data_IF_684211564788
#
_entry.id   IF_684211564788
#
_cell.length_a   1.000
_cell.length_b   1.000
_cell.length_c   1.000
_cell.angle_alpha   90.00
_cell.angle_beta   90.00
_cell.angle_gamma   90.00
#
_symmetry.space_group_name_H-M   'P 1'
#
loop_
_entity.id
_entity.type
_entity.pdbx_description
1 polymer ?
#
# COMPACT_ATOMS: atom_id res chain seq x y z
N UNK A 1 12.91 -39.35 -51.92
CA UNK A 1 14.05 -39.43 -50.58
C UNK A 1 13.47 -37.86 -50.24
N UNK A 2 14.07 -37.56 -48.74
CA UNK A 2 14.43 -36.19 -48.24
C UNK A 2 12.69 -35.89 -47.11
N UNK A 3 12.60 -36.50 -46.57
CA UNK A 3 11.97 -36.24 -45.19
C UNK A 3 12.50 -34.79 -44.76
N UNK A 4 11.47 -34.04 -44.78
CA UNK A 4 11.77 -32.72 -44.00
C UNK A 4 10.36 -31.74 -43.62
N UNK A 5 9.45 -32.98 -43.04
CA UNK A 5 8.11 -32.02 -42.02
C UNK A 5 8.40 -32.28 -40.53
N UNK A 6 9.07 -32.04 -40.09
CA UNK A 6 9.20 -32.31 -38.64
C UNK A 6 9.54 -30.98 -38.13
N UNK A 7 9.50 -29.88 -38.36
CA UNK A 7 10.08 -28.65 -37.91
C UNK A 7 8.98 -27.70 -36.98
N UNK A 8 7.47 -28.09 -37.61
CA UNK A 8 6.30 -27.09 -37.29
C UNK A 8 6.19 -27.68 -35.41
N UNK A 9 6.80 -28.01 -34.87
CA UNK A 9 6.49 -28.08 -33.39
C UNK A 9 6.95 -27.39 -32.34
N UNK A 10 7.74 -26.57 -32.86
CA UNK A 10 8.43 -25.34 -31.61
C UNK A 10 7.94 -24.18 -31.65
N UNK A 11 6.37 -23.67 -32.13
CA UNK A 11 6.08 -22.84 -32.05
C UNK A 11 4.98 -22.43 -31.09
N UNK A 12 4.76 -23.22 -29.56
CA UNK A 12 4.00 -22.92 -28.89
C UNK A 12 4.66 -22.55 -27.20
N UNK A 13 5.54 -22.31 -27.22
CA UNK A 13 6.69 -21.78 -26.04
C UNK A 13 6.88 -20.56 -25.52
N UNK A 14 6.45 -19.54 -26.64
CA UNK A 14 6.81 -18.02 -26.11
C UNK A 14 5.25 -17.89 -25.63
N UNK A 15 4.20 -17.57 -25.59
CA UNK A 15 3.07 -17.20 -24.86
C UNK A 15 2.14 -17.37 -23.18
N UNK A 16 3.34 -17.69 -22.65
CA UNK A 16 3.02 -18.36 -21.64
C UNK A 16 4.02 -17.58 -20.54
N UNK A 17 5.15 -17.09 -20.43
CA UNK A 17 5.26 -16.30 -19.44
C UNK A 17 4.26 -14.55 -19.43
N UNK A 18 2.84 -14.97 -18.71
CA UNK A 18 2.34 -14.49 -18.26
C UNK A 18 2.87 -13.52 -17.34
N UNK A 19 3.36 -12.08 -18.26
CA UNK A 19 4.11 -10.99 -17.10
C UNK A 19 3.05 -11.01 -16.12
N UNK A 20 3.65 -11.23 -14.63
CA UNK A 20 3.38 -11.42 -13.55
C UNK A 20 3.60 -9.64 -13.52
N UNK A 21 2.50 -8.82 -13.84
CA UNK A 21 2.61 -7.53 -13.60
C UNK A 21 2.60 -7.47 -12.13
N UNK A 22 3.71 -7.44 -11.34
CA UNK A 22 3.21 -6.64 -10.32
C UNK A 22 2.37 -6.21 -9.89
N UNK A 23 1.09 -6.11 -9.52
CA UNK A 23 0.13 -5.03 -9.47
C UNK A 23 0.88 -4.51 -8.50
N UNK A 24 1.20 -3.33 -8.41
CA UNK A 24 2.36 -2.30 -7.25
C UNK A 24 1.34 -2.33 -6.17
N UNK A 25 1.13 -3.24 -5.35
CA UNK A 25 0.55 -3.07 -3.82
C UNK A 25 1.64 -2.08 -3.82
N UNK A 26 0.88 -0.74 -3.64
CA UNK A 26 1.06 0.27 -3.43
C UNK A 26 1.65 0.19 -1.87
N UNK A 27 2.91 0.04 -1.45
CA UNK A 27 3.12 -0.37 -0.25
C UNK A 27 2.88 1.01 1.22
N UNK A 28 2.06 0.13 1.93
CA UNK A 28 1.52 1.49 2.59
C UNK A 28 2.47 1.53 3.79
N UNK A 29 3.20 2.94 3.98
CA UNK A 29 3.86 2.93 4.75
C UNK A 29 3.33 3.51 5.97
N UNK A 30 3.32 3.50 7.12
CA UNK A 30 2.55 3.91 8.34
C UNK A 30 3.77 4.77 9.72
N UNK A 31 2.83 5.95 9.90
CA UNK A 31 3.62 6.84 10.81
C UNK A 31 2.92 7.46 12.11
N UNK A 32 3.22 7.19 13.41
CA UNK A 32 2.57 7.61 14.55
C UNK A 32 3.30 8.87 14.78
N UNK A 33 1.72 10.10 14.73
CA UNK A 33 2.28 11.50 15.41
C UNK A 33 1.69 11.33 16.85
N UNK A 34 2.72 10.90 17.54
CA UNK A 34 2.10 11.33 19.04
C UNK A 34 2.32 12.61 19.57
N UNK A 35 2.70 13.35 19.24
CA UNK A 35 2.40 14.89 18.73
C UNK A 35 1.09 15.51 18.71
N UNK A 36 -0.18 15.07 17.94
CA UNK A 36 -1.00 14.70 18.05
C UNK A 36 -1.91 13.73 18.57
N UNK A 37 -2.19 14.81 19.76
CA UNK A 37 -3.27 13.82 20.92
C UNK A 37 -5.23 13.74 19.96
N UNK A 38 -5.74 12.58 19.84
CA UNK A 38 -6.83 12.33 19.58
C UNK A 38 -7.76 12.18 21.31
N UNK A 39 -9.11 12.71 21.02
CA UNK A 39 -9.54 12.93 22.28
C UNK A 39 -10.50 11.97 22.04
N UNK A 40 -10.88 10.62 22.96
CA UNK A 40 -12.16 9.97 23.54
C UNK A 40 -12.82 9.58 21.92
N UNK A 41 -11.76 8.85 21.50
CA UNK A 41 -12.59 7.97 20.34
C UNK A 41 -13.20 8.85 18.94
N UNK A 42 -13.26 9.94 19.41
CA UNK A 42 -13.52 10.83 17.89
C UNK A 42 -11.76 11.75 17.37
N UNK A 43 -11.54 11.70 16.25
CA UNK A 43 -10.59 11.73 15.74
C UNK A 43 -10.72 13.61 16.17
N UNK A 44 -9.46 14.20 17.27
CA UNK A 44 -9.46 15.59 17.16
C UNK A 44 -9.19 15.87 15.56
N UNK A 45 -10.43 16.60 15.19
CA UNK A 45 -10.72 16.80 13.44
C UNK A 45 -9.59 16.70 12.44
N UNK A 46 -8.09 17.13 13.27
CA UNK A 46 -7.17 17.22 12.69
C UNK A 46 -6.41 16.27 12.24
N UNK A 47 -6.52 15.36 12.47
CA UNK A 47 -5.72 13.93 12.36
C UNK A 47 -6.04 13.32 10.78
N UNK A 48 -7.32 13.37 10.35
CA UNK A 48 -6.99 13.22 8.26
C UNK A 48 -6.44 13.79 8.05
N UNK A 49 -7.25 15.86 7.93
CA UNK A 49 -6.28 16.63 7.63
C UNK A 49 -4.87 16.62 7.57
N UNK A 50 -4.40 16.72 8.62
CA UNK A 50 -3.16 16.76 9.02
C UNK A 50 -2.47 15.31 8.06
N UNK A 51 -3.07 14.22 8.26
CA UNK A 51 -2.39 12.94 7.22
C UNK A 51 -2.45 13.03 5.76
N UNK A 52 -3.54 13.92 5.21
CA UNK A 52 -3.89 14.44 3.85
C UNK A 52 -2.67 15.65 3.71
N UNK A 53 -2.57 16.21 4.19
CA UNK A 53 -1.55 17.23 3.72
C UNK A 53 0.24 16.97 4.27
N UNK A 54 0.32 16.20 4.48
CA UNK A 54 1.52 15.69 5.22
C UNK A 54 2.34 14.10 3.74
N UNK A 55 0.98 13.91 3.63
CA UNK A 55 1.41 11.96 3.25
C UNK A 55 0.79 12.39 1.68
N UNK A 56 -0.59 13.65 1.45
CA UNK A 56 -1.04 13.83 0.24
C UNK A 56 -2.73 12.94 -0.03
N UNK A 57 -3.52 13.38 -0.79
CA UNK A 57 -4.99 13.31 -0.39
C UNK A 57 -5.19 11.81 -0.34
N UNK A 58 -4.43 10.71 -1.14
CA UNK A 58 -4.59 9.09 -0.52
C UNK A 58 -4.22 8.41 0.63
N UNK A 59 -3.58 9.56 2.06
CA UNK A 59 -3.20 9.41 3.33
C UNK A 59 -4.98 9.00 4.09
N UNK A 60 -4.68 7.59 4.94
CA UNK A 60 -5.76 7.62 5.96
C UNK A 60 -5.02 7.93 7.05
N UNK A 61 -6.22 8.84 8.44
CA UNK A 61 -5.71 9.62 9.56
C UNK A 61 -6.11 8.28 10.50
N UNK A 62 -5.82 7.83 11.66
CA UNK A 62 -6.69 7.23 12.13
C UNK A 62 -5.84 7.40 13.94
N UNK A 63 -6.62 7.48 15.22
CA UNK A 63 -6.61 6.91 16.42
C UNK A 63 -6.46 6.07 16.64
N UNK A 64 -4.97 6.09 16.98
CA UNK A 64 -4.53 4.55 17.98
C UNK A 64 -4.31 4.92 19.42
N UNK A 65 -4.66 4.16 20.31
CA UNK A 65 -3.85 4.25 21.64
C UNK A 65 -3.00 2.56 21.61
N UNK A 66 -2.04 3.22 21.82
CA UNK A 66 -0.70 2.27 22.34
C UNK A 66 -0.45 1.89 23.93
N UNK A 67 0.09 1.20 24.22
CA UNK A 67 0.36 0.63 25.72
C UNK A 67 1.74 1.27 25.69
N UNK A 68 1.99 2.04 27.01
CA UNK A 68 3.35 2.48 27.40
C UNK A 68 3.05 3.82 26.77
N UNK A 69 1.92 4.58 25.52
CA UNK A 69 2.02 5.89 25.83
C UNK A 69 0.68 6.72 26.76
N UNK A 70 0.58 8.02 26.46
CA UNK A 70 -0.62 8.84 27.92
C UNK A 70 -1.75 9.02 26.76
N UNK A 71 -2.24 8.41 26.43
CA UNK A 71 -3.31 8.59 25.54
C UNK A 71 -3.77 8.13 24.43
N UNK A 72 -4.51 8.32 23.37
CA UNK A 72 -5.15 8.08 21.88
C UNK A 72 -4.23 9.05 20.88
N UNK A 73 -3.19 8.39 20.25
CA UNK A 73 -2.71 9.41 19.38
C UNK A 73 -2.73 9.62 17.92
N UNK A 74 -2.37 10.60 16.90
CA UNK A 74 -3.12 10.05 15.43
C UNK A 74 -1.74 9.10 14.79
N UNK A 75 -2.07 8.36 13.72
CA UNK A 75 -1.24 7.66 13.10
C UNK A 75 -2.00 7.48 11.83
N UNK A 76 -1.15 8.09 10.46
CA UNK A 76 -1.43 8.11 9.34
C UNK A 76 -1.12 6.89 8.35
N UNK A 77 -1.34 6.68 8.19
CA UNK A 77 -0.87 5.46 6.74
C UNK A 77 -1.75 6.02 5.27
N UNK A 78 -0.20 5.93 4.21
CA UNK A 78 -0.45 6.65 3.26
C UNK A 78 0.46 5.38 1.87
N UNK A 79 0.50 5.90 0.89
CA UNK A 79 1.50 4.67 0.10
C UNK A 79 2.80 5.40 0.28
N UNK A 80 3.82 4.61 0.38
CA UNK A 80 5.02 4.76 -0.40
C UNK A 80 4.54 4.29 -1.43
#
# INVERSE_FOLDING_TARGET
MANISTCFLLVAAVLLVGTMIPSAMAQTCYQIHPEILCDQGKVVPECLPFCNNKFGPSAGGQCIEQIGFNGPFCACDYPC
#
